data_IF_827937128006
#
_entry.id   IF_827937128006
#
_cell.length_a   1.000
_cell.length_b   1.000
_cell.length_c   1.000
_cell.angle_alpha   90.00
_cell.angle_beta   90.00
_cell.angle_gamma   90.00
#
_symmetry.space_group_name_H-M   'P 1'
#
loop_
_entity.id
_entity.type
_entity.pdbx_description
1 polymer ?
#
# COMPACT_ATOMS: atom_id res chain seq x y z
N UNK A 1 -1.75 -11.98 -23.89
CA UNK A 1 -1.66 -12.17 -22.72
C UNK A 1 -1.09 -10.76 -22.72
N UNK A 2 -1.11 -10.09 -21.87
CA UNK A 2 -0.05 -8.83 -21.42
C UNK A 2 0.95 -9.23 -20.56
N UNK A 3 2.19 -9.07 -21.03
CA UNK A 3 3.53 -9.73 -20.00
C UNK A 3 3.22 -8.97 -18.47
N UNK A 4 4.03 -9.99 -17.78
CA UNK A 4 3.70 -9.27 -16.36
C UNK A 4 4.60 -8.00 -16.10
N UNK A 5 6.07 -7.98 -16.81
CA UNK A 5 6.80 -6.74 -16.59
C UNK A 5 5.60 -5.78 -16.93
N UNK A 6 4.53 -4.95 -17.86
CA UNK A 6 3.57 -4.53 -18.46
C UNK A 6 2.72 -3.79 -17.08
N UNK A 7 2.95 -4.98 -16.23
CA UNK A 7 1.80 -4.61 -15.19
C UNK A 7 2.71 -3.97 -13.78
N UNK A 8 3.56 -4.08 -14.00
CA UNK A 8 4.77 -3.21 -12.93
C UNK A 8 5.35 -2.47 -12.87
N UNK A 9 5.33 -1.60 -14.17
CA UNK A 9 6.10 -0.53 -14.70
C UNK A 9 5.24 1.02 -14.62
N UNK A 10 4.36 0.84 -13.63
CA UNK A 10 3.82 1.88 -12.73
C UNK A 10 3.97 2.04 -11.39
N UNK A 11 4.61 0.49 -10.93
CA UNK A 11 4.83 0.78 -9.66
C UNK A 11 5.90 1.01 -9.16
N UNK A 12 6.70 2.20 -9.14
CA UNK A 12 7.88 2.59 -8.30
C UNK A 12 8.77 1.48 -7.61
N UNK A 13 7.98 0.73 -6.78
CA UNK A 13 8.59 -0.47 -5.33
C UNK A 13 9.03 -1.67 -6.75
N UNK A 14 8.36 -1.68 -7.94
CA UNK A 14 8.95 -2.49 -9.17
C UNK A 14 8.25 -4.20 -9.11
N UNK A 15 7.17 -3.87 -7.94
CA UNK A 15 6.71 -5.61 -7.68
C UNK A 15 5.12 -5.28 -7.45
N UNK A 16 4.23 -6.20 -7.47
CA UNK A 16 2.77 -6.13 -7.18
C UNK A 16 2.81 -6.02 -5.91
N UNK A 17 1.79 -5.19 -4.97
CA UNK A 17 1.31 -5.90 -3.64
C UNK A 17 0.88 -7.17 -3.36
N UNK A 18 1.44 -7.37 -1.90
CA UNK A 18 0.63 -8.91 -1.55
C UNK A 18 0.36 -8.37 -0.59
N UNK A 19 -0.84 -9.44 0.26
CA UNK A 19 -1.94 -9.24 1.23
C UNK A 19 -1.09 -8.74 3.08
N UNK A 20 0.31 -9.22 2.62
CA UNK A 20 0.92 -9.10 3.98
C UNK A 20 1.16 -7.24 3.89
N UNK A 21 1.49 -6.58 2.49
CA UNK A 21 1.80 -5.21 2.31
C UNK A 21 0.36 -4.06 3.63
N UNK A 22 -0.73 -4.86 3.31
CA UNK A 22 -1.50 -4.03 3.65
C UNK A 22 -2.22 -4.72 5.04
N UNK A 23 -2.08 -5.71 5.49
CA UNK A 23 -2.11 -6.53 6.77
C UNK A 23 -0.92 -5.72 7.59
N UNK A 24 0.08 -5.42 7.47
CA UNK A 24 1.04 -4.82 8.48
C UNK A 24 0.80 -3.36 8.62
N UNK A 25 0.39 -2.60 7.79
CA UNK A 25 -0.44 -1.32 8.32
C UNK A 25 -1.81 -1.28 8.91
N UNK A 26 -2.92 -2.43 8.79
CA UNK A 26 -4.20 -2.78 9.43
C UNK A 26 -3.74 -3.09 10.61
N UNK A 27 -2.54 -3.79 11.33
CA UNK A 27 -1.85 -4.47 12.46
C UNK A 27 -1.29 -3.38 13.14
N UNK A 28 -0.67 -2.45 12.82
CA UNK A 28 -0.29 -0.77 13.25
C UNK A 28 -1.82 -0.21 13.98
N UNK A 29 -2.57 -0.18 12.71
CA UNK A 29 -3.99 0.51 12.82
C UNK A 29 -4.67 0.40 14.34
N UNK A 30 -4.35 -1.19 14.05
CA UNK A 30 -5.48 -1.40 15.30
C UNK A 30 -4.88 -2.40 16.35
N UNK A 31 -3.54 -2.11 16.50
CA UNK A 31 -2.64 -2.11 17.97
C UNK A 31 -2.99 -0.03 18.45
N UNK A 32 -2.32 -0.35 19.67
CA UNK A 32 -2.22 0.77 20.83
C UNK A 32 -1.69 1.89 20.18
N UNK A 33 -0.71 2.11 19.10
CA UNK A 33 0.49 2.79 18.48
C UNK A 33 -0.50 3.67 17.64
N UNK A 34 -1.42 3.14 17.06
CA UNK A 34 -2.57 3.46 16.07
C UNK A 34 -3.79 4.45 16.77
N UNK A 35 -4.06 4.54 18.35
CA UNK A 35 -4.97 4.95 18.81
C UNK A 35 -5.02 6.27 18.73
N UNK A 36 -4.56 7.39 18.44
CA UNK A 36 -4.64 8.75 17.95
C UNK A 36 -5.30 9.03 16.52
N UNK A 37 -4.87 7.94 15.73
CA UNK A 37 -5.68 7.77 13.50
C UNK A 37 -6.38 7.47 13.45
N UNK A 38 -7.58 8.98 13.48
CA UNK A 38 -8.65 8.67 12.75
C UNK A 38 -9.38 9.69 11.70
N UNK A 39 -10.33 9.21 11.09
CA UNK A 39 -10.79 9.80 9.49
C UNK A 39 -9.77 9.59 8.79
N UNK A 40 -8.77 9.49 8.70
CA UNK A 40 -7.64 9.27 7.50
C UNK A 40 -7.89 8.06 6.60
N UNK A 41 -7.72 8.49 5.19
CA UNK A 41 -7.20 7.33 4.61
C UNK A 41 -5.68 7.25 3.99
N UNK A 42 -5.62 6.07 3.65
CA UNK A 42 -3.83 5.86 3.91
C UNK A 42 -3.73 4.73 2.41
N UNK A 43 -2.70 5.25 1.78
CA UNK A 43 -3.03 4.58 0.35
C UNK A 43 -1.93 3.54 0.26
N UNK A 44 -1.88 2.17 -0.01
CA UNK A 44 -0.48 1.14 0.09
C UNK A 44 -0.85 0.23 -1.04
N UNK A 45 0.40 0.93 -2.01
CA UNK A 45 0.60 0.42 -3.53
C UNK A 45 1.72 0.74 -4.24
N UNK A 46 2.68 0.81 -3.03
CA UNK A 46 3.99 1.00 -4.00
C UNK A 46 4.42 1.96 -4.37
N UNK A 47 3.51 2.84 -4.48
CA UNK A 47 3.61 4.73 -5.32
C UNK A 47 3.00 4.52 -6.15
N UNK A 48 2.66 3.49 -6.82
CA UNK A 48 1.57 3.32 -8.05
C UNK A 48 0.72 4.76 -8.12
N UNK A 49 0.30 5.02 -7.21
CA UNK A 49 -0.96 6.56 -7.22
C UNK A 49 0.50 7.98 -6.94
N UNK A 50 0.22 8.97 -7.65
CA UNK A 50 0.69 10.03 -7.66
C UNK A 50 0.73 11.33 -6.32
N UNK A 51 -0.49 10.46 -5.71
CA UNK A 51 -0.74 11.48 -4.44
C UNK A 51 0.08 10.63 -3.02
N UNK A 52 0.93 11.59 -1.99
CA UNK A 52 0.68 11.41 -0.84
C UNK A 52 -0.16 11.88 0.28
N UNK A 53 -0.41 10.51 1.37
CA UNK A 53 -1.68 11.23 1.77
C UNK A 53 -0.80 10.73 3.15
#
# INVERSE_FOLDING_TARGET
SIPSEALTAGIPLGRKGVPADIAELVGFLASDRGAWITGSNFIVDGGESPFVV
#
